data_IF_491716533849
#
_entry.id   IF_491716533849
#
_cell.length_a   1.000
_cell.length_b   1.000
_cell.length_c   1.000
_cell.angle_alpha   90.00
_cell.angle_beta   90.00
_cell.angle_gamma   90.00
#
_symmetry.space_group_name_H-M   'P 1'
#
loop_
_entity.id
_entity.type
_entity.pdbx_description
1 polymer ?
#
# COMPACT_ATOMS: atom_id res chain seq x y z
N UNK A 1 -45.20 30.78 -57.87
CA UNK A 1 -44.61 29.84 -57.09
C UNK A 1 -43.15 29.51 -57.58
N UNK A 2 -42.03 30.33 -57.84
CA UNK A 2 -40.85 29.56 -58.25
C UNK A 2 -39.83 30.59 -57.94
N UNK A 3 -39.71 31.66 -56.67
CA UNK A 3 -39.06 32.76 -56.44
C UNK A 3 -38.48 32.39 -55.21
N UNK A 4 -39.40 31.89 -54.55
CA UNK A 4 -39.21 31.93 -53.39
C UNK A 4 -38.42 30.73 -52.07
N UNK A 5 -37.96 29.76 -52.78
CA UNK A 5 -37.49 28.49 -52.54
C UNK A 5 -35.76 28.52 -52.72
N UNK A 6 -35.39 29.56 -53.56
CA UNK A 6 -33.53 29.56 -53.97
C UNK A 6 -33.12 30.51 -52.71
N UNK A 7 -34.04 31.22 -52.32
CA UNK A 7 -33.22 32.81 -51.38
C UNK A 7 -33.09 31.56 -49.58
N UNK A 8 -34.19 31.14 -49.45
CA UNK A 8 -33.64 30.09 -48.03
C UNK A 8 -32.24 28.76 -48.38
N UNK A 9 -32.66 28.33 -49.15
CA UNK A 9 -31.09 27.61 -49.73
C UNK A 9 -30.16 28.06 -49.26
N UNK A 10 -30.25 29.34 -49.71
CA UNK A 10 -28.35 29.77 -49.65
C UNK A 10 -28.00 30.12 -48.12
N UNK A 11 -29.14 31.00 -47.75
CA UNK A 11 -28.85 31.16 -46.38
C UNK A 11 -28.77 30.12 -45.00
N UNK A 12 -29.31 29.09 -45.09
CA UNK A 12 -29.13 27.52 -44.55
C UNK A 12 -27.78 27.39 -45.20
N UNK A 13 -27.20 27.19 -46.36
CA UNK A 13 -25.97 26.76 -45.91
C UNK A 13 -24.71 27.90 -45.68
N UNK A 14 -25.12 29.38 -45.69
CA UNK A 14 -23.95 29.79 -44.89
C UNK A 14 -23.65 30.15 -43.63
N UNK A 15 -24.89 29.76 -42.32
CA UNK A 15 -25.36 28.86 -41.40
C UNK A 15 -24.75 27.99 -40.65
N UNK A 16 -24.91 27.10 -41.78
CA UNK A 16 -23.98 24.92 -41.71
C UNK A 16 -22.36 25.91 -41.72
N UNK A 17 -21.91 26.30 -42.96
CA UNK A 17 -20.34 26.60 -42.57
C UNK A 17 -19.99 27.60 -41.51
N UNK A 18 -20.35 28.63 -41.40
CA UNK A 18 -20.32 29.19 -39.98
C UNK A 18 -20.31 28.35 -38.94
N UNK A 19 -21.34 27.81 -38.61
CA UNK A 19 -21.36 26.32 -37.65
C UNK A 19 -20.32 25.34 -37.47
N UNK A 20 -19.82 25.10 -38.58
CA UNK A 20 -18.47 24.23 -38.95
C UNK A 20 -17.22 25.03 -38.37
N UNK A 21 -17.09 26.11 -38.90
CA UNK A 21 -15.95 26.90 -38.35
C UNK A 21 -16.21 27.01 -36.77
N UNK A 22 -16.67 27.64 -36.43
CA UNK A 22 -17.10 27.71 -34.95
C UNK A 22 -17.31 26.48 -34.49
N UNK A 23 -16.77 25.07 -34.38
CA UNK A 23 -16.71 24.27 -33.39
C UNK A 23 -15.51 23.80 -33.91
N UNK A 24 -14.92 24.08 -34.92
CA UNK A 24 -13.32 24.07 -35.32
C UNK A 24 -12.20 24.93 -34.45
N UNK A 25 -12.85 25.87 -34.07
CA UNK A 25 -11.95 26.68 -33.25
C UNK A 25 -12.56 26.73 -31.71
N UNK A 26 -13.34 26.39 -31.48
CA UNK A 26 -14.27 25.53 -29.75
C UNK A 26 -12.94 24.35 -29.57
N UNK A 27 -13.05 23.58 -30.38
CA UNK A 27 -12.13 22.35 -30.28
C UNK A 27 -11.03 22.29 -30.24
N UNK A 28 -10.34 23.88 -30.73
CA UNK A 28 -9.06 24.06 -30.63
C UNK A 28 -8.36 24.73 -29.01
N UNK A 29 -9.70 25.57 -28.69
CA UNK A 29 -8.86 26.19 -27.53
C UNK A 29 -9.24 25.22 -26.16
N UNK A 30 -9.52 23.67 -26.25
CA UNK A 30 -9.91 23.14 -25.11
C UNK A 30 -8.38 22.10 -24.93
N UNK A 31 -7.51 21.76 -25.64
CA UNK A 31 -6.39 21.75 -25.93
C UNK A 31 -5.22 22.00 -25.30
N UNK A 32 -5.30 22.75 -24.79
CA UNK A 32 -4.19 23.54 -23.63
C UNK A 32 -4.79 24.27 -22.36
N UNK A 33 -4.93 23.50 -21.46
CA UNK A 33 -5.12 23.24 -20.16
C UNK A 33 -3.45 22.51 -20.14
N UNK A 34 -2.50 23.47 -19.40
CA UNK A 34 -1.44 23.11 -19.04
C UNK A 34 -1.82 22.32 -18.02
N UNK A 35 -0.94 20.88 -18.17
CA UNK A 35 -1.06 20.04 -16.64
C UNK A 35 -0.94 20.92 -15.39
N UNK A 36 -2.02 20.66 -14.42
CA UNK A 36 -1.84 21.13 -13.24
C UNK A 36 -0.66 21.19 -12.50
N UNK A 37 0.50 21.96 -12.20
CA UNK A 37 1.83 21.92 -11.34
C UNK A 37 1.27 20.98 -10.60
N UNK A 38 2.59 19.85 -10.53
CA UNK A 38 2.33 18.95 -9.18
C UNK A 38 2.21 19.79 -8.18
N UNK A 39 2.02 18.86 -7.16
CA UNK A 39 1.90 19.74 -5.48
C UNK A 39 3.35 19.64 -5.49
N UNK A 40 4.00 20.54 -4.51
CA UNK A 40 5.04 20.99 -4.61
C UNK A 40 5.65 19.87 -3.53
N UNK A 41 5.44 19.14 -2.92
CA UNK A 41 5.71 18.03 -1.92
C UNK A 41 6.18 17.45 -2.66
N UNK A 42 5.77 16.80 -3.93
CA UNK A 42 6.09 15.68 -4.61
C UNK A 42 7.65 16.08 -5.56
N UNK A 43 8.04 17.58 -5.22
CA UNK A 43 9.50 18.00 -5.74
C UNK A 43 10.55 17.43 -4.68
N UNK A 44 10.15 17.02 -3.84
CA UNK A 44 10.70 16.71 -2.27
C UNK A 44 11.54 15.05 -2.96
N UNK A 45 10.17 14.13 -3.21
CA UNK A 45 10.32 12.89 -3.44
C UNK A 45 11.51 13.30 -4.74
N UNK A 46 11.26 13.80 -6.00
CA UNK A 46 11.84 14.12 -6.86
C UNK A 46 13.17 14.10 -7.21
N UNK A 47 13.65 15.25 -5.81
CA UNK A 47 14.77 15.47 -6.00
C UNK A 47 15.75 14.47 -4.97
N UNK A 48 14.71 13.74 -4.19
CA UNK A 48 15.78 12.70 -3.55
C UNK A 48 16.65 11.76 -4.54
N UNK A 49 17.68 11.36 -3.86
CA UNK A 49 18.69 10.95 -4.08
C UNK A 49 18.06 9.37 -4.02
N UNK A 50 18.40 8.07 -5.41
CA UNK A 50 17.56 6.34 -4.86
C UNK A 50 18.46 5.99 -4.24
N UNK A 51 20.12 6.66 -3.59
CA UNK A 51 20.63 6.17 -2.69
C UNK A 51 19.89 6.51 -0.97
N UNK A 52 19.04 7.38 -0.81
CA UNK A 52 18.79 7.87 0.26
C UNK A 52 17.91 6.52 0.67
N UNK A 53 16.81 5.93 -0.81
CA UNK A 53 15.60 4.77 -0.23
C UNK A 53 16.70 3.47 0.88
N UNK A 54 18.45 3.49 1.26
CA UNK A 54 18.81 2.99 1.80
C UNK A 54 18.66 3.16 3.48
N UNK A 55 17.73 2.54 4.46
CA UNK A 55 17.24 2.41 5.37
C UNK A 55 15.68 3.05 5.68
N UNK A 56 15.08 2.86 4.66
CA UNK A 56 13.88 4.38 4.80
C UNK A 56 12.89 3.01 4.99
N UNK A 57 13.25 2.07 4.84
CA UNK A 57 11.96 0.91 5.14
C UNK A 57 11.62 1.02 6.83
N UNK A 58 13.41 0.54 7.84
CA UNK A 58 13.49 0.49 8.57
C UNK A 58 12.83 1.59 9.62
N UNK A 59 13.23 3.29 8.95
CA UNK A 59 12.93 4.02 9.67
C UNK A 59 11.48 4.59 9.99
N UNK A 60 11.12 4.31 8.70
CA UNK A 60 9.18 4.31 8.43
C UNK A 60 8.52 3.12 9.28
N UNK A 61 9.24 2.32 9.46
CA UNK A 61 8.45 0.75 10.09
C UNK A 61 8.54 1.25 11.61
N UNK A 62 9.69 1.52 11.67
CA UNK A 62 9.44 2.67 13.49
C UNK A 62 8.36 3.42 13.97
N UNK A 63 8.46 4.24 12.90
CA UNK A 63 7.18 5.28 13.22
C UNK A 63 5.74 4.59 13.05
N UNK A 64 5.98 3.79 11.93
CA UNK A 64 4.34 3.22 11.52
C UNK A 64 4.33 1.82 12.52
N UNK A 65 5.06 1.30 13.37
CA UNK A 65 5.05 0.69 14.65
C UNK A 65 4.51 1.32 15.78
N UNK A 66 5.15 2.69 16.02
CA UNK A 66 4.87 3.43 16.71
C UNK A 66 3.18 3.61 16.63
N UNK A 67 2.39 4.21 15.54
CA UNK A 67 1.03 3.75 15.32
C UNK A 67 0.07 2.74 15.67
N UNK A 68 0.53 1.96 14.58
CA UNK A 68 0.09 0.59 14.68
C UNK A 68 0.18 -0.18 15.84
N UNK A 69 0.77 -0.20 17.04
CA UNK A 69 0.75 -0.67 18.45
C UNK A 69 0.59 0.05 19.22
N UNK A 70 0.20 1.25 19.01
CA UNK A 70 0.11 2.90 20.07
C UNK A 70 0.98 2.28 20.94
N UNK A 71 2.39 2.79 20.86
CA UNK A 71 3.29 2.78 21.57
C UNK A 71 4.28 3.69 21.44
N UNK A 72 5.07 4.36 22.50
CA UNK A 72 5.77 5.29 22.61
C UNK A 72 5.24 6.88 21.94
N UNK A 73 5.60 7.61 20.89
CA UNK A 73 4.85 8.87 20.66
C UNK A 73 3.43 8.49 20.05
N UNK A 74 2.89 7.28 19.93
CA UNK A 74 1.75 7.09 19.67
C UNK A 74 0.40 6.61 21.19
N UNK A 75 1.53 6.24 22.28
CA UNK A 75 0.82 5.77 23.12
C UNK A 75 -0.60 7.25 23.77
N UNK A 76 -0.58 8.40 23.12
CA UNK A 76 -1.31 9.42 23.11
C UNK A 76 -2.11 9.69 21.73
N UNK A 77 -3.31 8.99 21.43
CA UNK A 77 -3.77 9.40 20.33
C UNK A 77 -3.68 10.53 19.79
N UNK A 78 -3.77 11.32 20.65
CA UNK A 78 -3.81 12.89 20.40
C UNK A 78 -2.69 13.85 19.47
N UNK A 79 -1.77 13.10 18.52
CA UNK A 79 -0.76 13.60 18.58
C UNK A 79 -0.08 13.90 17.66
N UNK A 80 0.75 14.52 16.73
CA UNK A 80 1.07 14.27 14.81
C UNK A 80 3.18 14.35 15.84
N UNK A 81 3.24 13.11 14.35
CA UNK A 81 4.25 12.84 13.94
C UNK A 81 5.02 13.15 13.00
N UNK A 82 6.36 13.65 12.86
CA UNK A 82 7.24 14.87 11.38
C UNK A 82 8.55 13.91 11.38
N UNK A 83 8.21 13.53 10.18
CA UNK A 83 9.39 12.83 9.35
C UNK A 83 10.07 13.25 8.41
N UNK A 84 11.27 13.34 7.81
CA UNK A 84 12.21 13.58 6.65
C UNK A 84 11.92 12.49 5.58
N UNK A 85 12.34 12.94 4.33
CA UNK A 85 11.97 12.28 3.19
C UNK A 85 12.95 10.60 2.79
N UNK A 86 13.55 10.49 4.62
CA UNK A 86 14.79 9.43 4.43
C UNK A 86 13.53 8.07 5.68
N UNK A 87 12.37 8.80 5.90
CA UNK A 87 11.89 8.26 7.16
C UNK A 87 11.93 8.78 8.71
N UNK A 88 13.18 9.53 8.38
CA UNK A 88 13.60 9.82 10.03
C UNK A 88 12.86 10.98 10.88
N UNK A 89 12.53 9.93 11.98
CA UNK A 89 11.96 10.79 13.15
C UNK A 89 12.30 11.86 13.11
N UNK A 90 11.32 13.52 12.95
CA UNK A 90 11.90 14.46 13.58
C UNK A 90 11.58 15.02 15.06
N UNK A 91 10.11 15.17 14.63
CA UNK A 91 9.63 15.81 16.03
C UNK A 91 7.94 15.27 16.15
N UNK A 92 7.32 15.90 17.28
CA UNK A 92 6.37 15.50 17.52
C UNK A 92 5.27 16.65 18.00
N UNK A 93 4.04 16.79 18.20
CA UNK A 93 3.48 17.84 18.72
C UNK A 93 1.54 17.01 19.10
N UNK A 94 1.16 17.17 20.10
CA UNK A 94 0.16 17.23 20.60
C UNK A 94 -1.46 17.98 20.06
N UNK A 95 -2.08 17.29 19.87
CA UNK A 95 -3.30 17.83 19.33
C UNK A 95 -3.51 19.35 19.51
N UNK A 96 -4.08 20.70 19.21
CA UNK A 96 -4.75 21.85 19.23
C UNK A 96 -6.38 21.27 19.05
N UNK A 97 -6.69 22.46 20.05
CA UNK A 97 -8.40 22.72 19.89
C UNK A 97 -9.06 22.28 18.74
N UNK A 98 -8.76 22.64 17.70
CA UNK A 98 -8.98 22.84 15.97
C UNK A 98 -7.81 22.24 15.10
N UNK A 99 -8.38 21.49 13.99
CA UNK A 99 -8.31 21.04 13.08
C UNK A 99 -7.26 22.23 12.01
N UNK A 100 -8.10 23.33 12.19
CA UNK A 100 -7.02 24.66 11.67
C UNK A 100 -5.91 25.22 12.52
N UNK A 101 -5.94 24.99 13.90
CA UNK A 101 -4.65 25.41 14.83
C UNK A 101 -3.83 24.05 14.72
N UNK A 102 -4.21 22.82 14.30
CA UNK A 102 -2.92 21.63 14.13
C UNK A 102 -1.97 22.30 12.98
N UNK A 103 -2.98 22.63 11.63
CA UNK A 103 -2.72 23.07 10.49
C UNK A 103 -1.24 24.31 10.56
N UNK A 104 -1.98 25.11 11.50
CA UNK A 104 -0.83 26.20 11.85
C UNK A 104 0.08 26.39 12.43
N UNK A 105 0.06 25.15 13.46
CA UNK A 105 0.97 24.66 14.37
C UNK A 105 2.03 23.90 13.49
N UNK A 106 1.59 22.50 12.46
CA UNK A 106 2.55 22.03 11.51
C UNK A 106 3.46 22.70 10.82
N UNK A 107 2.66 23.79 10.19
CA UNK A 107 3.29 25.00 9.29
C UNK A 107 4.48 25.48 9.48
N UNK A 108 4.52 25.71 11.14
CA UNK A 108 5.47 26.92 12.35
C UNK A 108 6.02 25.47 12.46
N UNK A 109 6.13 24.26 13.19
CA UNK A 109 7.27 23.47 13.04
C UNK A 109 7.96 22.84 11.93
N UNK A 110 7.35 23.03 11.09
CA UNK A 110 7.90 22.75 9.23
C UNK A 110 8.97 23.92 9.27
N UNK A 111 8.66 25.28 9.38
CA UNK A 111 9.80 26.25 9.00
C UNK A 111 10.78 26.33 10.30
N UNK A 112 10.21 25.93 11.52
CA UNK A 112 11.20 25.93 12.49
C UNK A 112 12.57 24.61 12.24
N UNK A 113 11.95 23.81 12.08
CA UNK A 113 12.44 22.36 11.55
C UNK A 113 13.81 22.75 10.56
N UNK A 114 13.68 23.73 9.49
CA UNK A 114 14.13 24.16 8.11
C UNK A 114 15.47 24.81 8.87
N UNK A 115 14.57 26.10 9.85
CA UNK A 115 15.99 27.35 10.20
C UNK A 115 16.99 26.31 11.25
N UNK A 116 16.09 25.80 12.32
CA UNK A 116 17.23 25.09 12.59
C UNK A 116 18.49 23.91 12.01
N UNK A 117 17.90 23.86 10.55
CA UNK A 117 19.12 23.31 9.72
C UNK A 117 18.75 21.84 10.26
N UNK A 118 17.51 20.84 10.49
CA UNK A 118 17.19 19.59 10.44
C UNK A 118 16.86 19.06 9.28
N UNK A 119 16.35 19.93 8.42
CA UNK A 119 16.00 19.79 7.11
C UNK A 119 16.47 20.62 6.58
N UNK A 120 16.54 20.38 5.06
CA UNK A 120 16.93 21.51 3.97
C UNK A 120 16.15 21.78 2.84
N UNK A 121 14.84 21.68 3.03
CA UNK A 121 13.33 22.29 2.65
C UNK A 121 12.37 22.33 3.53
N UNK A 122 11.77 23.13 3.46
CA UNK A 122 10.10 23.15 3.84
C UNK A 122 9.55 23.46 2.92
N UNK A 123 7.97 23.22 3.21
CA UNK A 123 7.01 23.06 2.37
C UNK A 123 5.58 22.76 3.19
N UNK A 124 4.52 24.10 2.86
CA UNK A 124 3.61 24.45 4.03
C UNK A 124 2.19 23.32 3.55
N UNK A 125 1.75 23.11 4.46
CA UNK A 125 1.08 21.93 3.77
C UNK A 125 -0.60 22.32 4.06
N UNK A 126 -1.83 22.14 3.89
CA UNK A 126 -3.33 22.79 4.14
C UNK A 126 -3.92 21.56 4.41
N UNK A 127 -5.54 21.50 4.42
CA UNK A 127 -6.11 20.62 5.15
C UNK A 127 -6.54 19.56 3.99
N UNK A 128 -6.38 20.03 2.55
CA UNK A 128 -6.26 19.16 1.51
C UNK A 128 -4.57 19.08 1.11
N UNK A 129 -3.39 19.78 1.06
CA UNK A 129 -2.86 19.50 0.60
C UNK A 129 -1.28 19.34 1.63
N UNK A 130 -0.70 18.04 1.17
CA UNK A 130 0.82 17.50 1.91
C UNK A 130 1.98 18.45 2.08
N UNK A 131 2.49 18.40 2.96
CA UNK A 131 3.47 19.92 3.55
C UNK A 131 4.60 18.42 3.61
N UNK A 132 5.76 19.50 3.76
CA UNK A 132 6.79 18.43 4.35
C UNK A 132 7.40 19.28 5.13
N UNK A 133 8.47 18.92 6.20
CA UNK A 133 8.43 17.27 6.58
C UNK A 133 6.84 16.63 6.34
N UNK A 134 6.95 16.07 6.20
CA UNK A 134 5.92 14.86 6.29
C UNK A 134 5.37 14.63 7.93
N UNK A 135 4.43 14.89 7.61
CA UNK A 135 3.21 14.09 9.02
C UNK A 135 2.19 13.38 8.97
N UNK A 136 1.93 12.27 10.05
CA UNK A 136 1.13 11.40 10.32
C UNK A 136 0.52 11.77 11.84
N UNK A 137 -0.55 11.52 12.05
CA UNK A 137 -1.45 11.61 12.84
C UNK A 137 -1.35 9.97 13.80
N UNK A 138 -1.42 10.26 15.01
CA UNK A 138 -1.82 8.72 15.64
C UNK A 138 -3.00 8.41 15.83
N UNK A 139 -3.74 8.86 16.17
CA UNK A 139 -5.05 8.76 15.55
C UNK A 139 -5.86 8.44 14.24
N UNK A 140 -4.88 7.99 13.38
CA UNK A 140 -5.09 7.65 11.95
C UNK A 140 -6.31 6.19 12.33
N UNK A 141 -7.15 5.55 11.50
CA UNK A 141 -7.88 4.65 11.25
C UNK A 141 -6.84 3.40 11.16
N UNK A 142 -6.94 2.73 11.82
CA UNK A 142 -5.39 1.28 11.83
C UNK A 142 -6.51 0.24 12.36
N UNK A 143 -5.66 -1.25 11.92
CA UNK A 143 -6.30 -1.60 12.72
C UNK A 143 -5.76 -2.04 14.15
N UNK A 144 -6.51 -2.56 14.87
CA UNK A 144 -6.03 -2.92 16.29
C UNK A 144 -5.42 -4.76 16.19
N UNK A 145 -4.24 -4.44 16.26
CA UNK A 145 -3.33 -5.82 15.78
C UNK A 145 -3.38 -6.59 16.25
N UNK A 146 -3.34 -6.96 17.95
CA UNK A 146 -3.67 -7.40 19.39
C UNK A 146 -4.71 -8.48 18.58
N UNK A 147 -5.51 -8.05 18.59
CA UNK A 147 -7.17 -8.51 18.04
C UNK A 147 -7.10 -9.48 16.78
N UNK A 148 -6.57 -8.65 16.36
CA UNK A 148 -6.15 -9.52 14.77
C UNK A 148 -5.41 -10.31 14.96
N UNK A 149 -4.56 -10.44 15.01
CA UNK A 149 -3.18 -11.43 15.11
C UNK A 149 -4.58 -12.82 16.17
N UNK A 150 -4.92 -12.25 17.47
CA UNK A 150 -5.66 -13.04 18.50
C UNK A 150 -6.92 -13.83 17.37
N UNK A 151 -7.53 -13.63 16.46
CA UNK A 151 -8.60 -13.73 15.98
C UNK A 151 -7.99 -14.51 14.44
N UNK A 152 -6.43 -14.48 14.10
CA UNK A 152 -6.30 -15.41 12.72
C UNK A 152 -5.25 -16.36 13.39
N UNK A 153 -5.16 -16.60 14.31
CA UNK A 153 -4.53 -17.70 15.53
C UNK A 153 -5.17 -18.57 15.94
N UNK A 154 -6.87 -17.87 16.11
CA UNK A 154 -7.85 -18.33 16.63
C UNK A 154 -7.67 -18.65 18.20
N UNK A 155 -7.06 -17.97 18.77
CA UNK A 155 -6.97 -17.73 20.33
C UNK A 155 -8.36 -17.73 20.91
N UNK A 156 -9.29 -17.72 20.30
CA UNK A 156 -11.17 -17.74 21.01
C UNK A 156 -11.25 -18.80 19.98
N UNK A 157 -12.24 -19.64 20.54
CA UNK A 157 -12.85 -20.80 20.13
C UNK A 157 -14.08 -20.34 18.77
N UNK A 158 -14.00 -19.07 18.71
CA UNK A 158 -15.10 -18.75 18.58
C UNK A 158 -14.62 -18.26 16.88
N UNK A 159 -13.57 -17.41 16.75
CA UNK A 159 -12.62 -17.06 15.63
C UNK A 159 -12.22 -18.34 15.13
N UNK A 160 -12.13 -19.34 15.28
CA UNK A 160 -11.59 -20.47 14.32
C UNK A 160 -12.77 -21.03 13.38
N UNK A 161 -12.51 -21.84 12.22
CA UNK A 161 -12.83 -21.64 11.45
C UNK A 161 -13.32 -23.33 10.66
N UNK A 162 -14.44 -23.95 10.77
CA UNK A 162 -14.59 -25.33 9.61
C UNK A 162 -15.35 -25.38 8.45
N UNK A 163 -16.08 -25.96 8.19
CA UNK A 163 -16.67 -26.37 7.00
C UNK A 163 -16.02 -26.75 5.77
N UNK A 164 -16.75 -26.94 4.33
CA UNK A 164 -16.35 -27.54 3.30
C UNK A 164 -16.36 -26.00 2.44
N UNK A 165 -15.81 -26.20 1.40
CA UNK A 165 -15.69 -25.44 -0.05
C UNK A 165 -14.40 -25.69 -1.38
N UNK A 166 -15.25 -26.08 -2.39
CA UNK A 166 -14.90 -26.75 -3.73
C UNK A 166 -13.86 -28.22 -3.43
N UNK A 167 -14.39 -28.77 -2.92
CA UNK A 167 -14.25 -30.79 -2.09
C UNK A 167 -13.15 -30.60 -1.00
N UNK A 168 -12.58 -28.96 -0.53
CA UNK A 168 -11.98 -29.00 0.49
C UNK A 168 -12.20 -29.02 2.26
N UNK A 169 -12.22 -29.79 2.67
CA UNK A 169 -12.73 -29.96 4.60
C UNK A 169 -11.37 -29.17 5.21
N UNK A 170 -12.25 -28.10 5.76
CA UNK A 170 -11.15 -27.42 6.99
C UNK A 170 -11.84 -27.76 8.08
N UNK A 171 -10.74 -28.52 9.03
CA UNK A 171 -11.42 -28.90 10.68
C UNK A 171 -12.80 -29.63 10.30
N UNK A 172 -13.36 -29.60 11.82
CA UNK A 172 -15.18 -29.82 12.06
C UNK A 172 -15.81 -29.01 13.27
N UNK A 173 -17.15 -29.10 13.37
CA UNK A 173 -17.67 -28.23 14.60
C UNK A 173 -17.04 -28.34 15.64
N UNK A 174 -16.53 -29.67 15.75
CA UNK A 174 -15.85 -30.26 17.13
C UNK A 174 -14.17 -29.86 17.42
N UNK A 175 -14.06 -29.85 16.04
CA UNK A 175 -12.97 -29.06 16.24
C UNK A 175 -12.21 -28.60 15.42
N UNK A 176 -12.59 -26.94 15.49
CA UNK A 176 -12.54 -25.76 14.15
C UNK A 176 -10.88 -25.61 14.41
N UNK A 177 -10.02 -25.61 13.20
CA UNK A 177 -8.88 -24.67 13.13
C UNK A 177 -8.65 -23.43 12.95
N UNK A 178 -7.52 -23.02 13.46
CA UNK A 178 -6.99 -21.73 13.03
C UNK A 178 -7.76 -21.12 12.00
N UNK A 179 -7.60 -19.39 12.08
CA UNK A 179 -7.29 -19.37 10.56
C UNK A 179 -6.11 -19.42 9.50
N UNK A 180 -5.01 -19.48 10.46
CA UNK A 180 -4.04 -19.35 9.89
C UNK A 180 -3.27 -20.54 9.10
N UNK A 181 -4.21 -21.83 9.48
CA UNK A 181 -4.21 -23.11 9.08
C UNK A 181 -4.77 -23.55 7.93
N UNK A 182 -6.29 -22.74 7.91
CA UNK A 182 -6.66 -22.89 6.90
C UNK A 182 -6.51 -21.97 5.78
N UNK A 183 -5.59 -20.63 5.89
CA UNK A 183 -4.79 -20.07 4.72
C UNK A 183 -3.98 -20.63 3.99
N UNK A 184 -2.91 -21.35 5.16
CA UNK A 184 -1.94 -22.36 4.83
C UNK A 184 -2.38 -23.65 3.79
N UNK A 185 -3.67 -24.11 4.32
CA UNK A 185 -4.24 -25.58 3.65
C UNK A 185 -4.58 -25.23 2.44
N UNK A 186 -5.50 -23.65 2.54
CA UNK A 186 -6.26 -23.42 1.00
C UNK A 186 -4.58 -22.84 -0.04
N UNK A 187 -4.05 -22.59 0.67
CA UNK A 187 -2.70 -21.86 -0.42
C UNK A 187 -1.87 -23.35 -0.85
N UNK A 188 -1.80 -24.04 -0.17
CA UNK A 188 -1.21 -25.22 -0.43
C UNK A 188 -1.49 -26.08 -1.39
N UNK A 189 -2.93 -26.25 -0.97
CA UNK A 189 -3.81 -27.20 -2.01
C UNK A 189 -3.94 -26.63 -3.43
N UNK A 190 -4.57 -25.18 -3.65
CA UNK A 190 -4.02 -24.73 -4.99
C UNK A 190 -3.09 -24.82 -5.68
N UNK A 191 -1.99 -24.10 -4.87
CA UNK A 191 -0.19 -24.25 -5.23
C UNK A 191 -0.58 -25.47 -6.14
N UNK A 192 -0.43 -26.91 -5.25
CA UNK A 192 -0.73 -28.18 -6.00
C UNK A 192 -1.42 -28.55 -7.23
N UNK A 193 -2.64 -28.00 -7.19
CA UNK A 193 -3.10 -28.20 -8.46
C UNK A 193 -3.25 -27.36 -9.29
N UNK A 194 -2.45 -26.89 -9.19
CA UNK A 194 -2.01 -25.49 -10.58
C UNK A 194 -0.82 -25.69 -10.90
N UNK A 195 0.25 -26.92 -10.62
CA UNK A 195 1.60 -27.00 -10.17
C UNK A 195 2.50 -25.07 -9.68
N UNK A 196 1.80 -24.42 -9.09
CA UNK A 196 2.62 -23.47 -8.31
C UNK A 196 3.55 -23.50 -7.21
N UNK A 197 4.63 -22.69 -7.76
CA UNK A 197 5.90 -22.62 -6.42
C UNK A 197 4.83 -21.99 -5.06
N UNK A 198 4.87 -22.66 -4.24
CA UNK A 198 3.86 -22.44 -2.89
C UNK A 198 5.24 -22.17 -1.89
N UNK A 199 5.84 -20.33 -2.56
CA UNK A 199 6.27 -19.71 -1.56
C UNK A 199 6.22 -19.16 -0.60
N UNK A 200 6.62 -19.55 1.00
CA UNK A 200 6.21 -19.20 1.88
C UNK A 200 6.39 -17.72 2.34
N UNK A 201 7.22 -17.13 1.54
CA UNK A 201 7.06 -15.88 2.12
C UNK A 201 6.10 -14.93 1.59
N UNK A 202 5.36 -15.37 0.33
CA UNK A 202 4.09 -15.31 -0.25
C UNK A 202 2.76 -15.49 1.09
N UNK A 203 3.09 -16.96 1.00
CA UNK A 203 2.00 -16.86 2.43
C UNK A 203 2.18 -16.35 3.56
N UNK A 204 3.31 -16.09 3.79
CA UNK A 204 3.25 -14.92 5.12
C UNK A 204 3.33 -13.83 4.72
N UNK A 205 3.18 -13.13 3.87
CA UNK A 205 2.47 -11.66 3.54
C UNK A 205 1.28 -11.61 2.87
N UNK A 206 0.69 -13.09 2.45
CA UNK A 206 -0.68 -13.26 2.68
C UNK A 206 -1.45 -13.43 3.92
N UNK A 207 -0.88 -13.58 4.87
CA UNK A 207 -1.28 -13.75 6.36
C UNK A 207 -1.17 -12.10 6.93
N UNK A 208 -0.40 -11.14 6.77
CA UNK A 208 -0.21 -10.21 7.05
C UNK A 208 -1.03 -9.01 6.49
N UNK A 209 -1.40 -9.55 5.11
CA UNK A 209 -2.29 -8.59 4.34
C UNK A 209 -3.85 -8.57 4.90
N UNK A 210 -4.42 -10.44 5.39
CA UNK A 210 -5.56 -10.49 5.64
C UNK A 210 -5.73 -10.05 6.98
N UNK A 211 -4.88 -9.89 7.89
CA UNK A 211 -4.75 -8.47 9.04
C UNK A 211 -4.97 -7.02 9.12
N UNK A 212 -4.38 -6.88 7.74
CA UNK A 212 -4.30 -5.52 7.17
C UNK A 212 -5.79 -4.52 6.70
N UNK A 213 -6.08 -5.57 6.18
CA UNK A 213 -7.43 -5.67 5.45
C UNK A 213 -8.31 -5.70 6.16
N UNK A 214 -8.74 -6.49 6.99
CA UNK A 214 -10.08 -6.93 7.63
C UNK A 214 -9.97 -6.95 9.46
N UNK A 215 -8.74 -6.82 9.92
CA UNK A 215 -8.52 -7.53 10.60
C UNK A 215 -8.42 -8.91 11.16
N UNK A 216 -8.34 -9.57 10.31
CA UNK A 216 -8.84 -11.13 10.41
C UNK A 216 -10.05 -11.77 10.84
N UNK A 217 -11.03 -10.31 10.18
CA UNK A 217 -12.67 -10.43 10.29
C UNK A 217 -13.27 -11.10 9.76
N UNK A 218 -14.28 -12.18 9.60
CA UNK A 218 -15.24 -12.43 8.87
C UNK A 218 -16.45 -11.28 8.03
N UNK A 219 -16.76 -10.41 9.33
CA UNK A 219 -17.92 -9.76 8.76
C UNK A 219 -16.93 -8.19 8.53
N UNK A 220 -16.22 -7.93 7.38
CA UNK A 220 -15.61 -6.45 7.19
C UNK A 220 -16.39 -6.39 5.92
N UNK A 221 -17.10 -4.43 5.77
CA UNK A 221 -17.04 -3.96 5.17
C UNK A 221 -16.66 -2.32 5.14
N UNK A 222 -16.45 -1.94 3.77
CA UNK A 222 -15.67 -0.70 3.30
C UNK A 222 -16.70 -0.17 2.67
N UNK A 223 -16.64 0.93 3.08
CA UNK A 223 -16.94 2.27 1.93
C UNK A 223 -17.43 2.28 0.94
N UNK A 224 -16.19 1.09 -0.05
CA UNK A 224 -16.07 1.05 -1.53
C UNK A 224 -16.71 -0.16 -1.48
N UNK A 225 -17.66 -0.81 -0.81
CA UNK A 225 -18.20 -2.10 -1.24
C UNK A 225 -17.68 -3.47 -1.04
N UNK A 226 -16.41 -2.79 -0.85
CA UNK A 226 -15.16 -4.32 -0.29
C UNK A 226 -15.94 -5.29 0.97
N UNK A 227 -15.75 -6.64 0.99
CA UNK A 227 -16.57 -7.02 1.90
C UNK A 227 -15.62 -8.45 2.55
N UNK A 228 -15.38 -8.51 3.79
CA UNK A 228 -15.42 -9.80 4.23
C UNK A 228 -13.71 -9.90 4.54
N UNK A 229 -13.13 -10.75 4.48
CA UNK A 229 -11.64 -11.41 5.47
C UNK A 229 -10.42 -10.44 3.81
N UNK A 230 -10.24 -10.27 2.75
CA UNK A 230 -9.50 -9.82 2.33
C UNK A 230 -10.47 -7.99 1.31
N UNK A 231 -11.22 -7.84 1.75
CA UNK A 231 -12.01 -6.82 1.14
C UNK A 231 -12.34 -7.02 -0.33
N UNK A 232 -12.36 -7.90 -0.76
CA UNK A 232 -12.58 -8.23 -2.17
C UNK A 232 -14.19 -7.47 -2.26
N UNK A 233 -14.20 -6.37 -3.77
CA UNK A 233 -15.21 -6.43 -4.60
C UNK A 233 -15.79 -7.40 -4.91
N UNK A 234 -17.47 -6.84 -4.75
CA UNK A 234 -18.24 -8.05 -5.44
C UNK A 234 -18.05 -8.62 -6.90
N UNK A 235 -17.70 -8.11 -7.72
CA UNK A 235 -17.21 -8.21 -9.26
C UNK A 235 -16.22 -8.80 -9.06
N UNK A 236 -14.81 -8.51 -8.25
CA UNK A 236 -14.07 -9.63 -8.25
C UNK A 236 -14.06 -10.90 -7.92
N UNK A 237 -14.96 -10.60 -6.59
CA UNK A 237 -15.98 -12.23 -6.28
C UNK A 237 -16.42 -13.09 -7.53
N UNK A 238 -17.12 -12.23 -8.28
CA UNK A 238 -17.60 -12.63 -8.98
C UNK A 238 -16.84 -13.57 -10.42
N UNK A 239 -15.94 -12.70 -10.82
CA UNK A 239 -14.54 -12.80 -11.27
C UNK A 239 -14.27 -14.46 -10.89
N UNK A 240 -13.93 -14.33 -9.40
CA UNK A 240 -14.16 -15.75 -8.70
C UNK A 240 -15.07 -16.89 -9.29
N UNK A 241 -16.29 -16.39 -10.04
CA UNK A 241 -17.10 -17.49 -9.40
C UNK A 241 -17.97 -17.89 -8.43
N UNK A 242 -17.73 -16.32 -6.71
CA UNK A 242 -18.56 -16.63 -5.86
C UNK A 242 -19.65 -16.31 -5.97
N UNK A 243 -20.46 -17.26 -5.55
CA UNK A 243 -22.07 -16.83 -5.55
C UNK A 243 -22.27 -15.58 -4.23
N UNK A 244 -22.85 -14.80 -4.23
CA UNK A 244 -23.36 -13.91 -3.32
C UNK A 244 -23.57 -14.55 -1.83
N UNK A 245 -24.11 -15.33 -2.11
CA UNK A 245 -24.74 -16.04 -0.86
C UNK A 245 -22.96 -16.21 0.43
N UNK A 246 -22.47 -16.75 -0.57
CA UNK A 246 -21.04 -16.77 -0.03
C UNK A 246 -20.02 -16.20 -0.15
N UNK A 247 -19.94 -14.82 -0.32
CA UNK A 247 -19.12 -13.29 -0.25
C UNK A 247 -18.63 -13.46 0.99
N UNK A 248 -18.91 -13.46 2.34
CA UNK A 248 -18.50 -14.07 3.95
C UNK A 248 -17.64 -15.21 4.15
N UNK A 249 -17.64 -15.74 3.04
CA UNK A 249 -17.37 -17.27 3.00
C UNK A 249 -15.95 -17.39 3.58
N UNK A 250 -15.34 -17.62 4.39
CA UNK A 250 -13.46 -17.20 4.65
C UNK A 250 -12.71 -18.17 3.48
N UNK A 251 -13.31 -19.42 3.41
CA UNK A 251 -12.47 -20.64 2.72
C UNK A 251 -12.43 -20.25 0.99
N UNK A 252 -13.62 -19.43 0.46
CA UNK A 252 -14.35 -19.13 -0.59
C UNK A 252 -13.44 -17.46 -0.88
N UNK A 253 -13.14 -16.90 0.17
CA UNK A 253 -12.49 -15.60 0.03
C UNK A 253 -10.90 -16.29 0.04
N UNK A 254 -10.68 -16.79 0.91
CA UNK A 254 -8.84 -17.07 0.81
C UNK A 254 -8.77 -17.80 -0.73
N UNK A 255 -9.40 -18.74 -1.25
CA UNK A 255 -9.62 -19.19 -2.51
C UNK A 255 -9.43 -17.84 -3.48
N UNK A 256 -10.08 -17.53 -3.74
CA UNK A 256 -10.21 -16.43 -4.38
C UNK A 256 -9.06 -15.63 -4.33
N UNK A 257 -8.79 -14.96 -3.38
CA UNK A 257 -7.15 -14.48 -2.84
C UNK A 257 -6.06 -15.26 -3.55
N UNK A 258 -5.79 -16.62 -3.64
CA UNK A 258 -4.95 -17.28 -4.01
C UNK A 258 -5.24 -17.53 -5.44
N UNK A 259 -6.24 -17.38 -6.32
CA UNK A 259 -5.92 -17.37 -7.56
C UNK A 259 -5.52 -15.73 -8.15
N UNK A 260 -6.13 -15.44 -7.60
CA UNK A 260 -5.52 -13.62 -7.68
C UNK A 260 -4.03 -13.42 -7.19
N UNK A 261 -3.78 -13.96 -6.52
CA UNK A 261 -1.63 -14.47 -6.02
C UNK A 261 -1.14 -14.98 -7.40
N UNK A 262 -1.67 -15.95 -7.61
CA UNK A 262 -1.39 -16.71 -9.00
C UNK A 262 -1.73 -15.93 -10.37
N UNK A 263 -2.23 -15.18 -10.62
CA UNK A 263 -2.68 -14.67 -11.71
C UNK A 263 -1.55 -13.33 -12.11
N UNK A 264 -1.34 -12.68 -10.80
CA UNK A 264 -0.41 -11.85 -10.73
C UNK A 264 1.07 -12.26 -10.71
N UNK A 265 1.61 -13.71 -9.90
CA UNK A 265 2.65 -13.92 -10.40
C UNK A 265 2.95 -14.16 -11.85
N UNK A 266 1.87 -15.26 -12.48
CA UNK A 266 2.50 -15.11 -13.72
C UNK A 266 2.39 -13.91 -15.05
N UNK A 267 1.85 -12.81 -14.25
CA UNK A 267 2.05 -11.97 -15.39
C UNK A 267 3.39 -10.90 -14.82
N UNK A 268 3.57 -11.05 -12.91
CA UNK A 268 4.89 -10.30 -12.71
C UNK A 268 6.08 -10.50 -12.99
N UNK A 269 5.97 -12.19 -12.71
CA UNK A 269 7.32 -12.70 -12.74
C UNK A 269 8.54 -12.41 -13.52
N UNK A 270 7.87 -12.56 -15.05
CA UNK A 270 8.77 -12.64 -16.13
C UNK A 270 9.71 -10.95 -16.08
N UNK A 271 9.07 -9.74 -15.33
CA UNK A 271 9.49 -8.49 -15.92
C UNK A 271 10.17 -8.39 -14.15
N UNK A 272 9.86 -9.12 -13.36
CA UNK A 272 10.53 -8.95 -11.60
C UNK A 272 11.79 -10.02 -12.20
N UNK A 273 11.79 -11.23 -12.78
CA UNK A 273 13.03 -11.89 -12.77
C UNK A 273 14.35 -10.96 -13.82
N UNK A 274 13.70 -10.75 -14.57
CA UNK A 274 14.20 -9.93 -15.63
C UNK A 274 14.59 -8.96 -15.39
N UNK A 275 14.28 -7.59 -14.26
CA UNK A 275 15.39 -6.86 -13.36
C UNK A 275 15.81 -7.33 -12.04
N UNK A 276 15.35 -8.15 -11.32
CA UNK A 276 15.87 -8.86 -9.96
C UNK A 276 16.25 -10.25 -10.01
N UNK A 277 16.71 -10.64 -11.07
CA UNK A 277 16.59 -12.36 -11.17
C UNK A 277 18.13 -12.86 -10.52
N UNK A 278 18.95 -11.46 -10.59
CA UNK A 278 20.30 -12.15 -10.14
C UNK A 278 20.42 -12.12 -8.66
N UNK A 279 19.12 -11.52 -7.65
CA UNK A 279 19.66 -11.11 -6.34
C UNK A 279 19.98 -12.28 -5.72
N UNK A 280 20.33 -12.26 -4.63
CA UNK A 280 20.69 -13.37 -3.72
C UNK A 280 18.99 -14.26 -3.47
N UNK A 281 18.89 -15.22 -3.49
CA UNK A 281 17.53 -16.07 -3.53
C UNK A 281 16.57 -15.71 -2.44
N UNK A 282 17.01 -15.73 -1.20
CA UNK A 282 16.18 -15.21 -0.01
C UNK A 282 16.08 -13.36 0.11
N UNK A 283 16.77 -12.65 -0.71
CA UNK A 283 16.47 -11.28 -0.71
C UNK A 283 15.09 -11.21 -2.01
N UNK A 284 15.74 -12.22 -3.43
CA UNK A 284 14.95 -11.99 -4.47
C UNK A 284 13.38 -12.39 -4.04
N UNK A 285 13.03 -13.70 -3.31
CA UNK A 285 11.81 -14.31 -3.02
C UNK A 285 11.52 -13.07 -1.74
N UNK A 286 11.79 -12.82 -1.13
CA UNK A 286 11.22 -11.69 -0.28
C UNK A 286 10.78 -10.18 -0.69
N UNK A 287 11.44 -9.50 -1.75
CA UNK A 287 11.38 -8.82 -2.67
C UNK A 287 10.39 -8.52 -3.57
N UNK A 288 10.01 -10.25 -4.06
CA UNK A 288 9.00 -10.57 -5.15
C UNK A 288 7.96 -10.62 -4.07
N UNK A 289 7.76 -11.12 -2.85
CA UNK A 289 6.38 -11.53 -2.33
C UNK A 289 6.09 -9.74 -1.88
N UNK A 290 6.66 -9.04 -1.41
CA UNK A 290 6.41 -7.37 -1.32
C UNK A 290 6.37 -7.00 -2.53
N UNK A 291 6.10 -6.69 -3.79
CA UNK A 291 5.65 -6.21 -4.83
C UNK A 291 4.31 -7.16 -5.08
N UNK A 292 4.23 -8.49 -4.80
CA UNK A 292 2.85 -9.36 -5.47
C UNK A 292 1.82 -8.71 -4.60
N UNK A 293 2.24 -8.28 -3.55
CA UNK A 293 1.28 -7.50 -1.98
C UNK A 293 1.00 -6.24 -2.53
N UNK A 294 1.96 -5.75 -3.31
CA UNK A 294 1.57 -4.43 -3.90
C UNK A 294 0.94 -4.55 -5.31
N UNK A 295 0.83 -5.92 -5.67
CA UNK A 295 0.22 -5.88 -7.18
C UNK A 295 -1.18 -6.30 -6.91
N UNK A 296 -1.83 -6.74 -5.87
CA UNK A 296 -3.26 -6.77 -5.48
C UNK A 296 -3.61 -5.25 -5.21
N UNK A 297 -2.62 -4.89 -4.39
CA UNK A 297 -3.38 -3.37 -3.55
C UNK A 297 -3.41 -2.35 -4.81
N UNK A 298 -2.66 -2.40 -5.41
CA UNK A 298 -2.41 -1.00 -6.33
C UNK A 298 -2.73 -1.80 -7.58
N UNK A 299 -2.81 -2.93 -7.99
CA UNK A 299 -3.28 -3.34 -9.67
C UNK A 299 -1.79 -3.91 -10.24
N UNK A 300 -1.51 -5.17 -11.03
CA UNK A 300 -0.36 -5.52 -11.94
C UNK A 300 -0.08 -4.29 -12.67
N UNK A 301 -0.71 -3.99 -13.38
CA UNK A 301 -0.47 -2.79 -14.14
C UNK A 301 0.68 -2.10 -14.34
N UNK A 302 0.28 -1.00 -13.06
CA UNK A 302 1.76 -0.34 -12.09
C UNK A 302 2.54 -1.08 -11.59
N UNK A 303 2.61 -2.14 -11.21
CA UNK A 303 3.85 -2.81 -10.70
C UNK A 303 4.81 -3.01 -11.90
N UNK A 304 4.03 -3.53 -13.44
CA UNK A 304 4.93 -3.85 -14.30
C UNK A 304 5.40 -2.49 -14.75
N UNK A 305 4.79 -1.48 -14.48
CA UNK A 305 5.18 0.30 -14.88
C UNK A 305 6.59 0.28 -14.05
N UNK A 306 6.43 0.24 -12.99
CA UNK A 306 7.56 0.29 -11.88
C UNK A 306 8.63 -0.75 -12.71
N UNK A 307 8.57 -1.82 -13.30
CA UNK A 307 9.74 -2.66 -13.38
C UNK A 307 10.37 -2.36 -14.67
N UNK A 308 9.32 -1.97 -15.76
CA UNK A 308 9.51 -1.30 -17.23
C UNK A 308 10.76 -0.70 -16.87
N UNK A 309 11.03 0.14 -18.49
CA UNK A 309 12.40 0.58 -18.75
C UNK A 309 11.65 2.39 -19.26
N UNK A 310 10.86 2.47 -18.77
CA UNK A 310 10.18 3.97 -19.24
C UNK A 310 10.51 5.00 -18.11
N UNK A 311 10.40 5.96 -18.01
CA UNK A 311 10.79 6.73 -16.26
C UNK A 311 9.92 6.27 -15.35
N UNK A 312 9.04 5.79 -15.26
CA UNK A 312 8.38 5.09 -14.23
C UNK A 312 9.08 4.25 -13.47
N UNK A 313 9.89 2.92 -14.11
CA UNK A 313 11.25 2.18 -14.03
C UNK A 313 12.22 2.62 -14.04
N UNK A 314 12.69 4.22 -13.79
CA UNK A 314 14.07 4.73 -13.25
C UNK A 314 14.79 4.29 -12.15
N UNK A 315 13.24 4.20 -11.25
CA UNK A 315 14.14 3.60 -9.87
C UNK A 315 14.76 2.51 -9.63
N UNK A 316 13.55 1.77 -9.97
CA UNK A 316 13.56 0.35 -9.98
C UNK A 316 15.36 0.04 -10.72
N UNK A 317 15.19 0.23 -12.08
CA UNK A 317 16.89 0.51 -12.71
C UNK A 317 17.67 0.35 -12.25
N UNK A 318 17.76 2.07 -11.22
CA UNK A 318 18.93 2.42 -10.70
C UNK A 318 19.85 1.53 -9.21
N UNK A 319 18.09 1.28 -8.60
CA UNK A 319 18.26 0.74 -7.09
C UNK A 319 18.41 -0.95 -7.39
N UNK A 320 18.17 -1.25 -9.08
CA UNK A 320 19.01 -3.07 -9.00
C UNK A 320 20.56 -2.72 -9.69
N UNK A 321 21.12 -1.93 -10.01
CA UNK A 321 22.08 -1.80 -10.58
C UNK A 321 23.44 -1.31 -8.88
N UNK A 322 22.74 -0.97 -7.97
CA UNK A 322 23.31 -1.27 -6.32
C UNK A 322 22.65 -2.05 -5.35
N UNK A 323 22.19 -2.87 -5.96
CA UNK A 323 20.90 -3.85 -5.20
C UNK A 323 21.44 -3.91 -3.76
N UNK A 324 22.99 -4.26 -3.66
CA UNK A 324 23.52 -4.74 -2.42
C UNK A 324 23.84 -3.99 -0.95
N UNK A 325 23.67 -2.18 -1.62
CA UNK A 325 23.38 -1.38 -0.68
C UNK A 325 21.94 -1.55 0.08
N UNK A 326 20.86 -2.16 -0.73
CA UNK A 326 19.49 -2.19 0.20
C UNK A 326 19.13 -3.41 0.51
N UNK A 327 18.23 -4.03 1.75
CA UNK A 327 17.02 -4.54 1.93
C UNK A 327 16.19 -5.16 0.77
N UNK A 328 15.50 -5.84 0.81
CA UNK A 328 14.60 -6.39 0.09
C UNK A 328 13.18 -5.42 0.19
N UNK A 329 13.29 -5.15 1.61
CA UNK A 329 11.89 -4.12 1.85
C UNK A 329 12.25 -2.86 1.19
N UNK A 330 13.39 -2.48 1.57
CA UNK A 330 14.17 -1.23 0.95
C UNK A 330 13.89 -0.75 -0.12
N UNK A 331 14.37 -1.26 -1.67
CA UNK A 331 14.00 -1.72 -3.09
C UNK A 331 12.51 -1.88 -3.12
N UNK A 332 11.57 -2.47 -2.67
CA UNK A 332 10.35 -2.20 -2.29
C UNK A 332 9.84 -0.89 -2.11
N UNK A 333 9.67 -0.47 -0.94
CA UNK A 333 9.28 0.62 -0.71
C UNK A 333 10.26 1.80 -1.18
N UNK A 334 11.41 2.05 -1.68
CA UNK A 334 12.00 3.02 -2.75
C UNK A 334 11.35 3.19 -4.10
N UNK A 335 10.67 1.99 -4.86
CA UNK A 335 10.31 2.29 -5.91
C UNK A 335 8.96 2.84 -5.67
N UNK A 336 8.33 2.42 -4.86
CA UNK A 336 7.00 3.11 -4.28
C UNK A 336 7.39 4.48 -4.27
N UNK A 337 7.91 4.96 -3.00
CA UNK A 337 8.66 6.14 -2.41
C UNK A 337 8.85 7.34 -3.84
N UNK A 338 9.49 6.81 -4.75
CA UNK A 338 10.17 7.35 -5.97
C UNK A 338 9.56 7.65 -7.49
N UNK A 339 8.46 7.14 -6.90
CA UNK A 339 6.52 7.39 -8.12
C UNK A 339 5.92 7.36 -7.64
N UNK A 340 5.68 8.18 -5.90
CA UNK A 340 4.92 8.92 -5.56
C UNK A 340 3.94 9.97 -6.83
N UNK A 341 2.72 10.47 -6.65
CA UNK A 341 2.46 10.59 -7.55
C UNK A 341 2.38 10.77 -8.88
N UNK A 342 3.14 9.55 -9.52
CA UNK A 342 3.02 8.99 -10.43
C UNK A 342 1.84 7.41 -10.30
N UNK A 343 1.87 7.38 -11.35
CA UNK A 343 0.40 5.65 -11.15
C UNK A 343 -0.31 5.62 -10.28
N UNK A 344 -0.77 6.65 -10.20
CA UNK A 344 -2.07 6.69 -8.95
C UNK A 344 -0.75 6.22 -7.72
N UNK A 345 0.07 6.23 -7.14
CA UNK A 345 0.67 5.61 -6.01
C UNK A 345 0.71 6.96 -4.98
N UNK A 346 0.81 7.37 -4.03
CA UNK A 346 1.08 7.91 -2.88
C UNK A 346 0.94 7.51 -1.50
N UNK A 347 1.79 8.43 -0.17
CA UNK A 347 1.85 7.79 0.79
C UNK A 347 1.11 6.59 1.17
N UNK A 348 -0.33 6.45 1.15
CA UNK A 348 -0.90 5.63 1.78
C UNK A 348 -0.69 3.92 1.48
N UNK A 349 -0.36 3.98 -0.38
CA UNK A 349 0.54 2.85 -0.90
C UNK A 349 1.87 2.07 -0.51
N UNK A 350 2.95 3.39 0.50
CA UNK A 350 3.97 2.87 0.80
C UNK A 350 3.65 2.83 2.17
N UNK A 351 2.34 3.09 3.29
CA UNK A 351 2.08 2.45 4.28
C UNK A 351 1.76 1.29 4.53
N UNK A 352 0.85 1.44 3.58
CA UNK A 352 -0.06 -0.40 3.51
C UNK A 352 1.07 -1.47 3.09
N UNK A 353 1.84 -1.15 2.05
CA UNK A 353 3.20 -2.32 2.09
C UNK A 353 4.15 -2.25 3.67
N UNK A 354 4.46 -1.44 4.41
CA UNK A 354 4.68 -1.49 5.56
C UNK A 354 4.00 -2.18 6.68
N UNK A 355 3.07 -1.47 6.64
CA UNK A 355 1.70 -2.12 7.74
C UNK A 355 1.80 -4.15 7.57
N UNK A 356 1.30 -4.00 6.25
CA UNK A 356 1.62 -5.67 5.70
C UNK A 356 2.49 -6.09 5.71
N UNK A 357 3.78 -5.88 6.01
CA UNK A 357 4.99 -6.11 6.71
C UNK A 357 5.52 -6.31 8.55
N UNK A 358 5.15 -5.16 8.95
CA UNK A 358 4.98 -5.42 10.19
C UNK A 358 3.94 -6.41 10.64
N UNK A 359 2.48 -6.71 9.77
CA UNK A 359 1.69 -7.28 10.57
C UNK A 359 2.28 -9.00 10.22
N UNK A 360 2.95 -9.02 9.09
CA UNK A 360 3.49 -10.19 8.38
C UNK A 360 4.80 -10.43 9.79
N UNK A 361 5.38 -10.12 10.47
CA UNK A 361 6.51 -9.88 11.46
C UNK A 361 5.72 -10.59 12.69
N UNK A 362 4.70 -9.99 13.17
CA UNK A 362 4.31 -10.33 13.90
C UNK A 362 3.38 -11.69 13.88
N UNK A 363 3.01 -12.34 12.92
CA UNK A 363 2.36 -13.89 12.44
C UNK A 363 3.90 -14.40 12.52
N UNK A 364 4.86 -14.28 11.84
CA UNK A 364 6.24 -14.97 12.10
C UNK A 364 6.70 -15.08 13.57
N UNK A 365 6.61 -13.84 14.70
CA UNK A 365 6.95 -14.06 15.63
C UNK A 365 6.58 -15.44 16.85
N UNK A 366 4.81 -15.18 16.08
CA UNK A 366 3.61 -16.01 16.98
C UNK A 366 3.70 -17.25 16.62
N UNK A 367 3.76 -18.18 14.66
CA UNK A 367 3.86 -19.15 14.06
C UNK A 367 4.80 -19.32 13.24
N UNK A 368 6.15 -19.59 14.04
CA UNK A 368 7.26 -19.37 12.85
C UNK A 368 7.42 -20.88 12.06
N UNK A 369 6.22 -21.53 11.90
CA UNK A 369 6.20 -22.86 11.20
C UNK A 369 5.99 -22.46 9.63
N UNK A 370 5.13 -21.27 9.69
CA UNK A 370 4.15 -20.80 8.41
C UNK A 370 5.17 -19.84 7.32
N UNK A 371 6.55 -19.10 8.37
CA UNK A 371 7.26 -18.27 7.72
C UNK A 371 8.77 -18.94 6.96
N UNK A 372 9.15 -18.02 6.32
CA UNK A 372 10.29 -18.52 5.60
C UNK A 372 11.12 -19.00 6.94
N UNK A 373 12.27 -19.87 6.82
CA UNK A 373 13.72 -20.10 7.26
C UNK A 373 14.73 -18.78 7.79
N UNK A 374 13.99 -17.51 8.49
CA UNK A 374 15.11 -16.95 8.83
C UNK A 374 16.23 -17.11 9.21
N UNK A 375 17.39 -16.81 8.15
CA UNK A 375 18.99 -16.14 8.78
C UNK A 375 18.69 -15.32 9.91
N UNK A 376 19.02 -14.93 11.08
CA UNK A 376 18.86 -13.98 12.00
C UNK A 376 19.23 -12.45 11.70
N UNK A 377 17.42 -12.22 11.92
CA UNK A 377 17.43 -10.66 11.62
C UNK A 377 18.90 -9.73 12.79
N UNK A 378 19.31 -8.91 12.41
CA UNK A 378 20.19 -8.09 13.39
C UNK A 378 18.66 -7.62 14.45
N UNK A 379 19.19 -7.71 15.52
CA UNK A 379 18.65 -7.86 16.24
C UNK A 379 17.67 -6.26 16.34
N UNK A 380 16.73 -5.83 16.11
CA UNK A 380 15.63 -4.87 17.26
C UNK A 380 16.56 -4.75 18.34
N UNK A 381 17.40 -3.50 18.74
CA UNK A 381 17.94 -3.21 20.05
C UNK A 381 16.40 -3.42 20.50
N UNK A 382 15.96 -4.10 21.66
CA UNK A 382 15.03 -4.11 22.84
C UNK A 382 15.45 -2.94 23.62
N UNK A 383 16.90 -1.59 23.41
CA UNK A 383 17.47 -0.20 23.94
C UNK A 383 16.87 0.83 23.71
N UNK A 384 15.64 0.61 22.78
CA UNK A 384 14.96 2.08 22.87
C UNK A 384 13.95 2.32 23.44
N UNK A 385 13.84 1.75 25.33
CA UNK A 385 13.70 2.19 26.36
C UNK A 385 14.25 3.25 27.48
N UNK A 386 15.17 3.22 26.73
CA UNK A 386 16.07 4.59 27.44
C UNK A 386 16.68 5.29 26.41
N UNK A 387 15.69 6.96 25.69
CA UNK A 387 16.69 8.00 25.95
C UNK A 387 15.59 9.27 27.09
N UNK A 388 16.63 9.60 27.61
CA UNK A 388 16.23 10.77 28.30
C UNK A 388 16.44 11.54 27.57
N UNK A 389 14.75 12.02 27.63
CA UNK A 389 14.08 13.27 27.34
C UNK A 389 14.60 14.02 28.48
N UNK A 390 15.87 14.95 28.09
CA UNK A 390 16.03 16.09 28.99
C UNK A 390 15.03 16.91 29.16
N UNK A 391 14.25 17.27 29.87
CA UNK A 391 13.12 18.75 30.58
C UNK A 391 14.90 20.27 29.82
N UNK A 392 14.64 21.10 28.46
CA UNK A 392 15.19 22.31 28.71
C UNK A 392 13.99 22.95 29.35
N UNK A 393 14.46 23.97 30.48
CA UNK A 393 13.53 24.92 30.99
C UNK A 393 13.33 26.20 29.90
#
# INVERSE_FOLDING_TARGET
MSLYSASLKQSLRALRQAAVLASAWLAFSLASAEPLPSPPWLTVIRDTPYVFSAGLYNNLSTIRRWVLLEQSYCEVPQRHILFDQRGNFLTWFDNAATVDLNQDLLNTLRAQLFDEQRVHRWIGGSRLDIGYPFALGCDQPHVDLASALGRLLGTNRKDRVWGTWDNMVAGSEQQPIPLVDLVQQVFEDKAKRQDYVASKAVLTALLGQIIIESGAQKRSFSNAQAVGLMQLRPEVLADCEIAPRFHLHRMAQVDCVVRLYQQNDRNLRPAFDARFGTLPANKRERLYSLLLVQAYHSGIGRMLQLLGDDRVGQASRAMAASAERYSAEDLAVGMIFHNMGRIDLGLASLYYLIDVTIASDLVCAARPAVCPSSAPRPSVNDGLLNLPVQPRD
#
